data_IF_520168311316
#
_entry.id   IF_520168311316
#
_cell.length_a   1.000
_cell.length_b   1.000
_cell.length_c   1.000
_cell.angle_alpha   90.00
_cell.angle_beta   90.00
_cell.angle_gamma   90.00
#
_symmetry.space_group_name_H-M   'P 1'
#
loop_
_entity.id
_entity.type
_entity.pdbx_description
1 polymer ?
#
# COMPACT_ATOMS: atom_id res chain seq x y z
N UNK A 1 -6.51 24.70 -24.39
CA UNK A 1 -7.56 23.66 -24.71
C UNK A 1 -6.56 22.79 -23.93
N UNK A 2 -7.40 21.74 -23.79
CA UNK A 2 -7.39 20.96 -22.96
C UNK A 2 -6.30 20.05 -21.86
N UNK A 3 -6.76 20.67 -20.64
CA UNK A 3 -6.32 20.04 -19.58
C UNK A 3 -7.15 19.18 -19.23
N UNK A 4 -7.20 18.06 -18.45
CA UNK A 4 -7.79 17.13 -18.15
C UNK A 4 -8.38 16.06 -19.17
N UNK A 5 -7.56 14.79 -19.36
CA UNK A 5 -8.06 13.81 -19.36
C UNK A 5 -7.01 12.75 -17.90
N UNK A 6 -8.42 12.81 -16.90
CA UNK A 6 -8.24 11.92 -15.89
C UNK A 6 -7.82 10.82 -16.32
N UNK A 7 -6.90 10.39 -16.35
CA UNK A 7 -6.68 8.73 -16.28
C UNK A 7 -7.09 8.47 -15.18
N UNK A 8 -8.01 7.54 -15.88
CA UNK A 8 -9.37 6.37 -15.50
C UNK A 8 -8.31 5.39 -14.76
N UNK A 9 -7.89 5.86 -13.50
CA UNK A 9 -7.03 4.71 -12.57
C UNK A 9 -7.81 3.77 -13.06
N UNK A 10 -6.91 3.07 -12.80
CA UNK A 10 -7.70 1.36 -13.00
C UNK A 10 -7.62 0.63 -11.59
N UNK A 11 -9.15 0.44 -11.14
CA UNK A 11 -9.10 0.02 -10.08
C UNK A 11 -9.16 -1.16 -9.95
N UNK A 12 -9.08 -1.82 -9.14
CA UNK A 12 -8.67 -3.36 -8.63
C UNK A 12 -9.86 -3.65 -7.70
N UNK A 13 -10.73 -4.66 -8.23
CA UNK A 13 -11.81 -4.96 -7.84
C UNK A 13 -11.42 -6.80 -7.38
N UNK A 14 -12.44 -6.50 -6.38
CA UNK A 14 -12.25 -8.70 -6.19
C UNK A 14 -13.90 -8.82 -6.42
N UNK A 15 -13.44 -10.09 -6.90
CA UNK A 15 -14.58 -11.09 -7.66
C UNK A 15 -15.03 -11.34 -7.46
N UNK A 16 -15.91 -12.23 -6.35
CA UNK A 16 -16.27 -13.86 -6.34
C UNK A 16 -17.62 -14.39 -6.83
N UNK A 17 -17.44 -15.51 -8.08
CA UNK A 17 -18.26 -16.52 -8.42
C UNK A 17 -18.51 -17.43 -8.20
N UNK A 18 -19.83 -17.90 -8.39
CA UNK A 18 -20.42 -19.27 -7.86
C UNK A 18 -19.86 -19.91 -8.84
N UNK A 19 -19.49 -21.82 -8.96
CA UNK A 19 -19.03 -22.28 -9.80
C UNK A 19 -19.94 -23.80 -9.73
N UNK A 20 -19.98 -24.62 -10.75
CA UNK A 20 -20.55 -26.04 -11.25
C UNK A 20 -19.23 -26.92 -10.09
N UNK A 21 -18.23 -26.26 -10.01
CA UNK A 21 -16.91 -27.67 -9.29
C UNK A 21 -17.44 -28.07 -8.15
N UNK A 22 -17.92 -29.18 -7.52
CA UNK A 22 -18.01 -29.66 -6.43
C UNK A 22 -16.86 -29.59 -5.18
N UNK A 23 -15.84 -29.53 -5.97
CA UNK A 23 -14.39 -29.17 -5.07
C UNK A 23 -14.45 -28.15 -4.40
N UNK A 24 -14.41 -26.90 -5.39
CA UNK A 24 -14.14 -25.90 -5.39
C UNK A 24 -15.51 -24.88 -5.93
N UNK A 25 -16.35 -24.76 -5.08
CA UNK A 25 -17.60 -23.99 -5.26
C UNK A 25 -17.57 -23.11 -5.85
N UNK A 26 -16.80 -22.03 -5.29
CA UNK A 26 -16.07 -20.66 -5.80
C UNK A 26 -15.55 -20.48 -6.66
N UNK A 27 -14.99 -19.23 -7.57
CA UNK A 27 -13.84 -18.96 -8.04
C UNK A 27 -13.65 -17.41 -7.41
N UNK A 28 -12.56 -16.83 -7.28
CA UNK A 28 -11.85 -15.80 -6.85
C UNK A 28 -10.84 -15.16 -7.68
N UNK A 29 -11.56 -13.87 -7.97
CA UNK A 29 -10.59 -12.92 -9.22
C UNK A 29 -10.03 -11.61 -8.41
N UNK A 30 -9.19 -11.47 -8.64
CA UNK A 30 -8.60 -10.25 -8.57
C UNK A 30 -8.22 -9.53 -9.74
N UNK A 31 -9.03 -8.25 -10.28
CA UNK A 31 -9.13 -8.06 -11.61
C UNK A 31 -8.82 -6.49 -11.71
N UNK A 32 -7.82 -5.82 -12.88
CA UNK A 32 -7.35 -4.95 -12.75
C UNK A 32 -8.06 -4.76 -14.31
N UNK A 33 -8.36 -3.38 -14.35
CA UNK A 33 -9.00 -3.08 -15.80
C UNK A 33 -9.78 -4.53 -16.40
N UNK A 34 -9.14 -4.92 -17.84
CA UNK A 34 -9.42 -6.10 -18.30
C UNK A 34 -8.74 -7.60 -17.65
N UNK A 35 -7.35 -7.06 -17.11
CA UNK A 35 -6.87 -8.25 -16.68
C UNK A 35 -7.10 -8.53 -15.31
N UNK A 36 -6.73 -10.10 -15.57
CA UNK A 36 -6.84 -11.02 -13.92
C UNK A 36 -5.62 -11.21 -13.69
N UNK A 37 -5.47 -10.36 -12.34
CA UNK A 37 -4.43 -9.91 -11.65
C UNK A 37 -3.93 -12.05 -10.76
N UNK A 38 -4.90 -12.63 -9.90
CA UNK A 38 -5.17 -13.56 -9.46
C UNK A 38 -6.43 -14.06 -9.65
N UNK A 39 -5.92 -15.34 -9.97
CA UNK A 39 -7.39 -16.38 -10.42
C UNK A 39 -7.08 -17.54 -9.56
N UNK A 40 -8.61 -17.76 -8.44
CA UNK A 40 -8.53 -19.04 -7.31
C UNK A 40 -9.56 -19.95 -7.55
N UNK A 41 -9.89 -20.56 -7.18
CA UNK A 41 -10.79 -21.58 -6.70
C UNK A 41 -10.45 -22.15 -5.20
N UNK A 42 -11.48 -21.71 -4.88
CA UNK A 42 -11.98 -21.36 -3.14
C UNK A 42 -13.05 -22.30 -2.87
N UNK A 43 -13.16 -22.84 -1.95
CA UNK A 43 -14.00 -23.64 -1.05
C UNK A 43 -15.00 -23.15 -0.48
N UNK A 44 -14.47 -21.69 -0.28
CA UNK A 44 -15.67 -21.17 0.92
C UNK A 44 -15.76 -19.71 0.21
N UNK A 45 -16.94 -19.04 0.74
CA UNK A 45 -17.09 -17.30 0.07
C UNK A 45 -16.17 -16.35 1.31
N UNK A 46 -15.30 -17.16 2.26
CA UNK A 46 -14.81 -16.43 2.89
C UNK A 46 -14.01 -17.61 4.24
N UNK A 47 -12.99 -17.72 4.31
CA UNK A 47 -12.65 -17.97 5.88
C UNK A 47 -13.27 -18.42 7.12
N UNK A 48 -13.46 -19.12 6.88
CA UNK A 48 -14.77 -19.54 8.29
C UNK A 48 -14.21 -19.72 9.73
N UNK A 49 -14.63 -20.48 10.59
CA UNK A 49 -13.81 -21.03 12.35
C UNK A 49 -12.73 -21.48 12.16
N UNK A 50 -12.41 -22.34 10.35
CA UNK A 50 -10.96 -23.05 11.26
C UNK A 50 -9.81 -21.21 10.56
N UNK A 51 -10.20 -20.48 10.27
CA UNK A 51 -9.66 -19.36 9.87
C UNK A 51 -8.71 -19.62 8.59
N UNK A 52 -8.36 -20.59 7.75
CA UNK A 52 -8.25 -20.70 6.27
C UNK A 52 -8.61 -21.75 5.45
N UNK A 53 -8.72 -21.63 4.45
CA UNK A 53 -8.87 -22.24 2.77
C UNK A 53 -8.02 -22.35 2.18
N UNK A 54 -7.53 -23.47 1.79
CA UNK A 54 -6.94 -23.87 0.77
C UNK A 54 -6.99 -23.36 -0.92
N UNK A 55 -6.29 -22.67 -1.77
CA UNK A 55 -6.95 -22.48 -3.03
C UNK A 55 -5.91 -23.09 -3.83
N UNK A 56 -6.42 -23.08 -5.16
CA UNK A 56 -5.83 -23.54 -6.07
C UNK A 56 -5.51 -22.63 -7.25
N UNK A 57 -4.45 -22.14 -7.40
CA UNK A 57 -4.32 -21.16 -8.43
C UNK A 57 -5.16 -21.42 -9.80
N UNK A 58 -5.55 -20.55 -10.90
CA UNK A 58 -5.98 -21.18 -12.19
C UNK A 58 -4.83 -20.61 -13.24
N UNK A 59 -4.35 -21.16 -14.17
CA UNK A 59 -3.42 -20.83 -14.75
C UNK A 59 -3.93 -20.82 -16.16
N UNK A 60 -4.11 -19.64 -16.97
CA UNK A 60 -4.94 -19.13 -18.10
C UNK A 60 -6.27 -18.94 -18.11
N UNK A 61 -6.45 -17.94 -19.27
CA UNK A 61 -7.41 -16.82 -19.72
C UNK A 61 -9.22 -17.36 -19.73
N UNK A 62 -9.82 -18.82 -19.96
CA UNK A 62 -10.72 -19.30 -19.61
C UNK A 62 -11.09 -20.42 -18.84
N UNK A 63 -12.39 -19.99 -17.90
CA UNK A 63 -12.96 -20.69 -16.89
C UNK A 63 -14.00 -21.39 -18.22
N UNK A 64 -13.96 -22.56 -18.58
CA UNK A 64 -14.63 -23.33 -19.06
C UNK A 64 -16.08 -23.55 -18.93
N UNK A 65 -16.42 -23.32 -17.94
CA UNK A 65 -17.84 -23.59 -17.21
C UNK A 65 -18.69 -22.26 -17.05
N UNK A 66 -19.85 -22.39 -16.17
CA UNK A 66 -20.80 -21.43 -15.93
C UNK A 66 -20.12 -20.52 -15.31
N UNK A 67 -20.05 -19.68 -14.72
CA UNK A 67 -19.72 -18.63 -13.55
C UNK A 67 -20.45 -17.64 -13.30
N UNK A 68 -21.21 -17.56 -12.27
CA UNK A 68 -21.73 -16.33 -11.98
C UNK A 68 -21.49 -15.45 -10.59
N UNK A 69 -21.56 -14.24 -11.03
CA UNK A 69 -20.77 -13.00 -10.03
C UNK A 69 -21.89 -13.30 -9.21
N UNK A 70 -21.24 -13.26 -7.43
CA UNK A 70 -21.63 -13.57 -6.43
C UNK A 70 -21.63 -11.55 -5.67
N UNK A 71 -20.49 -11.50 -6.01
CA UNK A 71 -19.78 -10.48 -5.23
C UNK A 71 -19.01 -9.77 -5.87
N UNK A 72 -18.75 -7.98 -6.11
CA UNK A 72 -17.80 -7.71 -6.18
C UNK A 72 -17.60 -6.69 -5.56
N UNK A 73 -16.26 -5.90 -4.90
CA UNK A 73 -16.03 -5.45 -3.99
C UNK A 73 -14.40 -4.75 -4.33
N UNK A 74 -14.39 -2.84 -4.34
CA UNK A 74 -13.46 -2.50 -4.30
C UNK A 74 -12.27 -2.60 -3.94
N UNK A 75 -10.79 -2.96 -4.42
CA UNK A 75 -9.91 -3.20 -2.94
C UNK A 75 -9.35 -1.94 -2.70
N UNK A 76 -9.29 -1.92 -1.25
CA UNK A 76 -8.22 -0.83 -0.69
C UNK A 76 -6.89 -0.53 -1.11
N UNK A 77 -6.98 -1.53 -0.44
CA UNK A 77 -5.14 -1.68 -1.07
C UNK A 77 -4.46 -3.56 -0.90
N UNK A 78 -4.01 -3.45 -1.48
CA UNK A 78 -3.38 -4.77 -2.02
C UNK A 78 -1.53 -4.63 -1.68
N UNK A 79 -1.12 -5.04 -0.87
CA UNK A 79 0.18 -5.05 -0.60
C UNK A 79 0.73 -6.40 -0.32
N UNK A 80 2.35 -6.77 -1.04
CA UNK A 80 2.60 -7.80 -0.86
C UNK A 80 3.92 -7.93 0.53
N UNK A 81 3.67 -8.49 1.51
CA UNK A 81 4.97 -8.85 1.88
C UNK A 81 5.72 -10.58 2.20
N UNK A 82 6.58 -9.90 1.35
CA UNK A 82 7.19 -11.53 0.95
C UNK A 82 6.39 -12.59 0.45
N UNK A 83 6.17 -13.71 1.24
CA UNK A 83 5.36 -14.75 0.41
C UNK A 83 4.11 -14.27 0.33
N UNK A 84 3.68 -13.81 1.45
CA UNK A 84 2.18 -12.96 1.86
C UNK A 84 1.57 -11.69 0.48
N UNK A 85 0.24 -12.03 0.42
CA UNK A 85 -0.65 -10.94 -0.14
C UNK A 85 -1.65 -10.15 0.19
N UNK A 86 -1.15 -9.52 1.23
CA UNK A 86 -2.45 -8.98 2.25
C UNK A 86 -3.15 -7.93 1.48
N UNK A 87 -4.33 -8.10 1.45
CA UNK A 87 -5.76 -7.52 1.13
C UNK A 87 -6.82 -7.08 1.73
N UNK A 88 -6.98 -5.56 1.76
CA UNK A 88 -8.04 -4.95 2.14
C UNK A 88 -9.55 -4.09 1.36
N UNK A 89 -10.76 -4.88 1.70
CA UNK A 89 -11.40 -4.72 0.71
C UNK A 89 -12.23 -3.51 1.48
N UNK A 90 -13.06 -2.87 0.19
CA UNK A 90 -13.96 -1.72 0.74
C UNK A 90 -15.30 -2.50 1.37
N UNK A 91 -15.17 -3.03 1.97
CA UNK A 91 -16.57 -3.10 2.96
C UNK A 91 -16.29 -3.67 4.42
N UNK A 92 -17.56 -3.61 5.38
CA UNK A 92 -17.89 -3.38 7.25
C UNK A 92 -17.04 -4.12 7.23
N UNK A 93 -17.72 -5.77 6.71
CA UNK A 93 -17.03 -6.71 7.78
C UNK A 93 -16.05 -7.87 6.75
N UNK A 94 -15.41 -8.41 7.21
CA UNK A 94 -14.79 -9.39 6.62
C UNK A 94 -13.80 -8.70 5.47
N UNK A 95 -13.38 -7.12 5.83
CA UNK A 95 -12.50 -7.07 5.29
C UNK A 95 -10.75 -6.88 4.68
N UNK A 96 -10.42 -7.62 5.85
CA UNK A 96 -8.84 -7.86 6.11
C UNK A 96 -8.95 -9.46 5.78
N UNK A 97 -7.83 -10.13 4.84
CA UNK A 97 -7.39 -11.24 4.56
C UNK A 97 -6.16 -11.11 3.97
N UNK A 98 -5.44 -12.45 3.81
CA UNK A 98 -3.83 -12.44 3.44
C UNK A 98 -4.49 -13.99 2.25
N UNK A 99 -3.38 -13.85 1.09
CA UNK A 99 -3.22 -15.13 0.53
C UNK A 99 -1.65 -15.29 0.91
N UNK A 100 -1.24 -16.49 1.36
CA UNK A 100 0.20 -17.40 1.94
C UNK A 100 0.58 -18.15 0.82
N UNK A 101 1.46 -18.01 0.16
CA UNK A 101 1.73 -18.73 -0.62
C UNK A 101 3.31 -19.35 -0.20
N UNK A 102 3.47 -21.08 -0.45
CA UNK A 102 4.29 -21.64 0.05
C UNK A 102 4.89 -22.37 -1.17
N UNK A 103 6.39 -22.98 -1.96
CA UNK A 103 6.66 -24.04 -2.09
C UNK A 103 6.61 -25.10 -1.33
N UNK A 104 6.30 -26.56 -1.88
CA UNK A 104 6.54 -27.85 -1.17
C UNK A 104 6.86 -28.27 -2.19
N UNK A 105 8.26 -29.44 -2.09
CA UNK A 105 8.96 -30.48 -2.90
C UNK A 105 7.79 -31.18 -3.12
N UNK A 106 7.62 -32.02 -3.62
CA UNK A 106 7.05 -33.15 -3.96
C UNK A 106 7.17 -34.43 -3.21
N UNK A 107 6.86 -35.51 -2.47
CA UNK A 107 7.11 -36.28 -1.73
C UNK A 107 7.90 -37.31 -2.39
N UNK A 108 7.28 -37.79 -3.75
CA UNK A 108 7.48 -38.87 -4.54
C UNK A 108 7.77 -38.94 -6.30
N UNK A 109 8.01 -37.65 -6.44
CA UNK A 109 8.40 -36.88 -7.58
C UNK A 109 9.37 -35.76 -7.66
N UNK A 110 10.64 -35.97 -8.67
CA UNK A 110 11.09 -34.63 -8.34
C UNK A 110 10.51 -33.33 -9.01
N UNK A 111 10.92 -32.20 -8.28
CA UNK A 111 10.06 -30.97 -8.55
C UNK A 111 9.52 -29.92 -7.38
N UNK A 112 8.67 -29.13 -7.49
CA UNK A 112 7.94 -28.74 -6.52
C UNK A 112 6.13 -28.22 -6.78
N UNK A 113 5.57 -27.74 -5.36
CA UNK A 113 4.25 -27.45 -6.15
C UNK A 113 3.91 -26.07 -5.21
N UNK A 114 2.81 -25.33 -5.56
CA UNK A 114 2.45 -24.35 -4.98
C UNK A 114 1.11 -25.12 -3.97
N UNK A 115 1.18 -24.24 -2.99
CA UNK A 115 0.34 -24.39 -1.85
C UNK A 115 -0.45 -22.79 -1.93
N UNK A 116 -1.29 -22.73 -2.05
CA UNK A 116 -1.99 -21.28 -1.58
C UNK A 116 -3.26 -20.89 -0.01
N UNK A 117 -2.92 -20.81 0.65
CA UNK A 117 -4.13 -20.40 1.51
C UNK A 117 -4.43 -19.25 1.51
N UNK A 118 -5.56 -18.76 2.02
CA UNK A 118 -6.33 -17.78 1.95
C UNK A 118 -6.90 -18.02 3.82
N UNK A 119 -5.93 -16.63 4.37
CA UNK A 119 -6.34 -16.30 5.70
C UNK A 119 -6.89 -15.31 5.96
N UNK A 120 -7.93 -15.00 7.18
CA UNK A 120 -8.49 -14.37 7.95
C UNK A 120 -7.65 -13.36 8.93
N UNK A 121 -7.67 -12.05 9.59
CA UNK A 121 -7.15 -11.65 10.86
C UNK A 121 -7.02 -12.60 12.07
N UNK A 122 -8.24 -12.95 12.42
CA UNK A 122 -8.85 -14.01 13.25
C UNK A 122 -7.74 -15.05 13.28
N UNK A 123 -7.43 -15.94 12.08
CA UNK A 123 -6.85 -17.08 12.06
C UNK A 123 -4.78 -16.79 12.53
N UNK A 124 -4.92 -15.30 11.95
CA UNK A 124 -3.77 -14.86 12.49
C UNK A 124 -3.22 -14.26 14.14
N UNK A 125 -4.52 -14.25 14.60
CA UNK A 125 -4.11 -14.05 15.54
C UNK A 125 -3.85 -15.31 16.54
N UNK A 126 -5.03 -16.19 16.32
CA UNK A 126 -4.89 -17.72 17.16
C UNK A 126 -3.59 -18.30 16.93
N UNK A 127 -3.53 -18.37 15.16
CA UNK A 127 -1.75 -18.91 15.53
C UNK A 127 -0.98 -17.83 15.67
N UNK A 128 -0.34 -18.27 17.27
CA UNK A 128 1.01 -17.51 18.02
C UNK A 128 1.75 -18.00 16.93
N UNK A 129 2.87 -16.75 16.25
CA UNK A 129 3.49 -16.75 15.73
C UNK A 129 4.53 -16.99 16.58
N UNK A 130 5.03 -18.35 15.81
CA UNK A 130 6.77 -18.66 16.77
C UNK A 130 7.18 -17.41 16.70
N UNK A 131 7.90 -17.30 15.55
CA UNK A 131 8.88 -15.85 14.97
C UNK A 131 7.78 -14.84 14.72
N UNK A 132 8.00 -13.01 16.00
CA UNK A 132 7.50 -12.58 16.05
C UNK A 132 7.88 -11.29 14.68
N UNK A 133 9.30 -11.46 14.11
CA UNK A 133 10.07 -10.63 12.99
C UNK A 133 9.77 -11.47 11.83
N UNK A 134 9.57 -10.81 10.40
CA UNK A 134 9.65 -11.75 9.75
C UNK A 134 10.91 -11.53 8.67
N UNK A 135 11.46 -10.21 9.21
CA UNK A 135 12.45 -9.40 8.27
C UNK A 135 13.62 -10.04 9.57
N UNK A 136 13.89 -11.78 9.71
CA UNK A 136 15.22 -11.76 10.45
C UNK A 136 16.29 -12.32 10.09
N UNK A 137 16.70 -11.38 8.31
CA UNK A 137 18.31 -11.50 8.27
C UNK A 137 19.49 -11.02 8.97
N UNK A 138 20.48 -11.85 9.21
CA UNK A 138 21.57 -11.44 9.17
C UNK A 138 22.49 -12.07 7.80
N UNK A 139 22.23 -10.99 6.60
CA UNK A 139 23.18 -11.50 5.43
C UNK A 139 24.16 -10.42 5.72
N UNK A 140 25.36 -10.95 5.18
CA UNK A 140 26.31 -9.94 4.85
C UNK A 140 26.17 -9.00 4.34
N UNK A 141 25.87 -7.89 4.40
CA UNK A 141 24.84 -7.21 4.02
C UNK A 141 25.99 -5.95 3.03
N UNK A 142 25.79 -5.70 1.73
CA UNK A 142 26.64 -4.75 0.80
C UNK A 142 26.19 -3.16 0.91
N UNK A 143 27.09 -2.91 1.83
CA UNK A 143 26.91 -1.17 2.08
C UNK A 143 28.37 -0.40 1.68
N UNK A 144 27.17 0.68 0.57
CA UNK A 144 28.66 1.82 -0.14
C UNK A 144 27.89 2.41 0.65
N UNK A 145 29.23 3.45 1.88
CA UNK A 145 29.73 4.86 2.10
C UNK A 145 29.76 5.55 1.03
N UNK A 146 29.31 6.93 1.43
CA UNK A 146 29.71 7.78 0.08
C UNK A 146 31.20 7.87 0.26
N UNK A 147 31.90 8.59 -0.71
CA UNK A 147 33.60 9.07 -0.30
C UNK A 147 33.83 10.89 0.69
N UNK A 148 32.39 11.44 0.25
CA UNK A 148 32.92 12.76 0.84
C UNK A 148 31.89 12.60 2.24
N UNK A 149 31.63 11.27 2.38
CA UNK A 149 31.35 10.87 4.79
C UNK A 149 32.39 11.64 5.31
N UNK A 150 32.59 12.53 5.34
CA UNK A 150 34.10 12.39 6.48
C UNK A 150 33.85 11.89 8.04
N UNK A 151 32.91 11.21 8.62
CA UNK A 151 32.70 10.68 9.66
C UNK A 151 31.52 9.65 9.56
N UNK A 152 31.79 8.63 8.96
CA UNK A 152 30.85 7.40 8.42
C UNK A 152 30.53 6.67 9.68
N UNK A 153 29.46 5.85 9.43
CA UNK A 153 29.22 4.73 10.64
C UNK A 153 29.57 4.05 10.25
N UNK A 154 30.09 2.70 11.41
CA UNK A 154 30.58 1.46 11.21
C UNK A 154 29.62 0.46 11.11
N UNK A 155 29.45 -0.78 10.55
CA UNK A 155 28.21 -1.56 10.34
C UNK A 155 29.47 -3.00 9.81
N UNK A 156 29.71 -3.27 11.44
CA UNK A 156 30.53 -4.70 12.27
C UNK A 156 29.34 -5.85 11.34
N UNK A 157 30.53 -6.59 10.64
CA UNK A 157 29.42 -7.59 10.03
C UNK A 157 29.09 -7.92 8.63
N UNK A 158 29.29 -6.49 8.27
CA UNK A 158 28.73 -5.89 6.77
C UNK A 158 30.35 -6.24 5.63
N UNK A 159 30.03 -6.60 4.62
CA UNK A 159 31.07 -5.77 3.61
C UNK A 159 30.22 -4.43 3.22
N UNK A 160 31.66 -3.36 3.63
CA UNK A 160 31.43 -2.09 3.44
C UNK A 160 32.48 -1.76 2.48
N UNK A 161 32.15 -1.05 1.47
CA UNK A 161 33.08 -0.10 0.44
C UNK A 161 32.94 1.31 0.53
N UNK A 162 34.11 1.98 0.09
CA UNK A 162 33.77 3.78 0.00
C UNK A 162 34.00 3.77 -1.62
N UNK A 163 32.41 4.36 -1.68
CA UNK A 163 32.28 4.90 -3.44
C UNK A 163 31.64 5.88 -3.82
N UNK A 164 31.54 6.35 -4.80
CA UNK A 164 30.98 8.10 -5.47
C UNK A 164 29.30 7.38 -5.34
N UNK A 165 28.55 7.82 -4.25
CA UNK A 165 26.62 7.72 -4.39
C UNK A 165 26.62 8.72 -5.14
N UNK A 166 25.22 8.40 -6.15
CA UNK A 166 24.65 9.57 -6.91
C UNK A 166 24.11 10.75 -5.86
N UNK A 167 23.32 10.09 -4.27
CA UNK A 167 22.72 10.64 -3.35
C UNK A 167 22.72 9.86 -2.20
N UNK A 168 22.57 10.84 -1.25
CA UNK A 168 22.78 9.74 0.52
C UNK A 168 23.99 9.84 0.34
N UNK A 169 24.34 9.64 1.78
CA UNK A 169 25.60 8.98 2.39
C UNK A 169 25.88 7.49 2.75
N UNK A 170 25.05 6.68 2.57
CA UNK A 170 24.64 5.47 2.81
C UNK A 170 23.92 4.82 2.00
N UNK A 171 23.92 3.60 0.86
CA UNK A 171 23.31 2.72 0.13
C UNK A 171 23.09 1.39 0.54
N UNK A 172 22.22 0.96 0.31
CA UNK A 172 22.35 -0.97 0.43
C UNK A 172 22.49 -0.92 -1.28
N UNK A 173 23.05 -2.38 -1.66
CA UNK A 173 23.51 -2.43 -2.78
C UNK A 173 22.99 -4.00 -2.90
N UNK A 174 22.78 -4.86 -3.91
CA UNK A 174 21.97 -5.64 -4.50
C UNK A 174 22.97 -6.34 -5.98
N UNK A 175 22.39 -7.45 -6.30
CA UNK A 175 22.99 -7.63 -7.94
C UNK A 175 21.87 -6.59 -8.58
N UNK A 176 21.01 -6.27 -8.57
CA UNK A 176 19.99 -5.22 -9.27
C UNK A 176 20.13 -3.95 -9.19
N UNK A 177 21.87 -3.26 -8.31
CA UNK A 177 22.45 -1.96 -8.20
C UNK A 177 21.46 -1.99 -6.70
N UNK A 178 21.53 -0.09 -6.87
CA UNK A 178 21.60 0.59 -5.24
C UNK A 178 19.45 0.44 -4.64
N UNK A 179 19.57 -0.52 -4.13
CA UNK A 179 17.90 -1.11 -3.24
C UNK A 179 17.00 0.37 -2.22
N UNK A 180 18.18 0.85 -1.89
CA UNK A 180 17.97 1.98 -0.39
C UNK A 180 19.17 3.04 -0.12
N UNK A 181 18.11 3.65 0.07
CA UNK A 181 19.52 5.30 0.35
C UNK A 181 19.39 5.90 1.58
N UNK A 182 19.86 6.00 2.02
CA UNK A 182 19.98 7.28 3.44
C UNK A 182 21.02 7.70 4.12
N UNK A 183 20.10 9.30 3.75
CA UNK A 183 20.91 10.34 4.20
C UNK A 183 20.78 10.92 5.49
N UNK A 184 22.24 11.14 6.31
CA UNK A 184 22.69 11.22 7.91
C UNK A 184 22.42 12.74 7.45
N UNK A 185 21.68 13.22 8.52
CA UNK A 185 21.24 14.80 9.15
C UNK A 185 21.81 14.94 10.50
N UNK A 186 22.77 15.51 10.82
CA UNK A 186 23.23 15.85 12.51
C UNK A 186 22.10 17.37 12.42
N UNK A 187 21.93 17.30 14.09
CA UNK A 187 21.35 18.43 14.53
C UNK A 187 21.06 20.16 14.15
N UNK A 188 22.69 19.78 13.81
CA UNK A 188 23.42 21.54 13.20
C UNK A 188 23.01 21.94 11.80
N UNK A 189 23.82 20.71 11.41
CA UNK A 189 23.69 20.68 9.43
C UNK A 189 21.94 20.39 9.54
N UNK A 190 21.12 20.13 9.85
CA UNK A 190 19.84 20.31 9.76
C UNK A 190 19.13 22.03 9.88
N UNK A 191 19.74 22.24 11.15
CA UNK A 191 19.51 23.73 11.49
C UNK A 191 19.90 24.96 10.32
N UNK A 192 21.28 24.41 9.92
CA UNK A 192 21.98 25.52 8.79
C UNK A 192 21.08 25.14 7.51
N UNK A 193 20.20 23.84 7.42
CA UNK A 193 19.70 23.53 5.93
C UNK A 193 17.94 24.64 5.94
N UNK A 194 18.06 24.77 7.06
CA UNK A 194 16.64 25.33 7.08
C UNK A 194 16.31 26.87 7.02
N UNK A 195 17.80 27.29 6.98
CA UNK A 195 17.66 28.75 6.29
C UNK A 195 18.24 28.67 4.81
N UNK A 196 17.92 27.52 4.10
CA UNK A 196 18.69 27.27 3.15
C UNK A 196 17.13 26.39 2.36
N UNK A 197 15.58 26.53 2.61
CA UNK A 197 15.07 25.63 2.44
C UNK A 197 14.75 25.05 1.21
N UNK A 198 14.60 26.06 -0.04
CA UNK A 198 14.86 25.40 -1.44
C UNK A 198 15.99 24.90 -2.11
N UNK A 199 16.97 24.55 -1.48
CA UNK A 199 17.88 23.89 -1.64
C UNK A 199 17.44 22.59 -0.80
N UNK A 200 17.54 22.02 0.15
CA UNK A 200 17.00 21.32 1.25
C UNK A 200 15.68 20.60 0.27
N UNK A 201 14.76 21.10 -0.05
CA UNK A 201 14.12 20.37 -0.67
C UNK A 201 14.26 19.69 -2.38
N UNK A 202 15.07 20.54 -3.03
CA UNK A 202 15.90 19.83 -4.73
C UNK A 202 16.64 18.65 -4.13
N UNK A 203 17.51 18.27 -2.59
CA UNK A 203 18.55 17.45 -2.56
C UNK A 203 17.30 16.48 -2.09
N UNK A 204 16.33 16.65 -0.94
CA UNK A 204 15.47 15.64 -0.60
C UNK A 204 14.52 14.90 -1.73
N UNK A 205 13.84 16.30 -2.86
CA UNK A 205 13.59 15.31 -4.11
C UNK A 205 14.47 14.65 -4.82
N UNK A 206 15.63 14.72 -5.24
CA UNK A 206 16.43 13.92 -5.63
C UNK A 206 16.66 12.11 -4.58
N UNK A 207 16.97 12.48 -3.33
CA UNK A 207 16.85 11.61 -3.17
C UNK A 207 15.59 10.75 -2.94
N UNK A 208 14.42 10.99 -2.49
CA UNK A 208 12.99 10.62 -3.12
C UNK A 208 12.94 9.80 -3.94
N UNK A 209 13.77 9.83 -5.50
CA UNK A 209 13.75 9.16 -6.33
C UNK A 209 13.98 7.60 -6.14
N UNK A 210 14.47 7.25 -5.15
CA UNK A 210 14.75 5.82 -4.76
C UNK A 210 13.52 5.43 -3.65
N UNK A 211 12.84 4.23 -4.18
CA UNK A 211 11.65 3.42 -3.37
C UNK A 211 12.08 3.44 -1.98
N UNK A 212 13.44 3.28 -1.36
CA UNK A 212 13.52 3.17 0.03
C UNK A 212 14.73 4.19 0.32
N UNK A 213 14.24 5.47 -0.22
CA UNK A 213 14.65 6.89 0.60
C UNK A 213 14.51 6.81 2.59
N UNK A 214 15.66 7.48 2.73
CA UNK A 214 15.03 7.77 4.42
C UNK A 214 16.43 9.10 4.79
N UNK A 215 15.76 10.08 5.31
CA UNK A 215 16.41 11.14 6.36
C UNK A 215 16.53 10.63 7.09
N UNK A 216 18.11 10.54 8.03
CA UNK A 216 17.98 9.83 8.91
C UNK A 216 18.86 11.21 10.30
N UNK A 217 17.51 11.83 11.09
CA UNK A 217 18.42 12.42 11.50
C UNK A 217 18.79 12.24 13.07
N UNK A 218 20.20 12.57 13.14
CA UNK A 218 20.99 12.38 14.51
C UNK A 218 20.32 13.60 15.88
N UNK A 219 18.79 13.31 15.87
CA UNK A 219 18.25 14.55 17.30
C UNK A 219 17.36 13.67 17.18
N UNK A 220 16.64 14.21 18.78
CA UNK A 220 15.52 14.13 18.74
C UNK A 220 14.25 15.07 18.25
N UNK A 221 13.25 14.91 17.86
CA UNK A 221 12.33 16.32 17.52
C UNK A 221 11.58 17.21 18.67
N UNK A 222 12.22 16.70 19.52
CA UNK A 222 11.75 17.38 21.02
C UNK A 222 12.88 18.85 21.48
N UNK A 223 14.27 17.96 20.33
CA UNK A 223 15.26 19.66 20.50
C UNK A 223 15.02 20.45 19.82
N UNK A 224 14.73 19.91 18.17
CA UNK A 224 13.67 21.00 17.47
C UNK A 224 12.52 22.03 18.46
N UNK A 225 12.20 21.73 19.32
CA UNK A 225 11.00 22.75 19.94
C UNK A 225 12.02 23.07 21.62
N UNK A 226 12.83 22.88 21.94
CA UNK A 226 13.94 23.70 22.68
C UNK A 226 14.21 25.06 22.32
N UNK A 227 13.76 26.09 23.02
CA UNK A 227 15.04 27.06 23.03
C UNK A 227 15.98 27.07 23.78
N UNK A 228 16.49 26.42 24.34
CA UNK A 228 17.98 26.11 24.80
C UNK A 228 18.83 25.43 24.12
N UNK A 229 18.33 24.64 22.80
CA UNK A 229 18.99 24.35 21.77
C UNK A 229 19.16 25.10 20.40
N UNK A 230 17.48 25.72 20.68
CA UNK A 230 18.03 26.20 19.34
C UNK A 230 18.83 27.76 19.39
N UNK A 231 19.82 27.86 18.74
CA UNK A 231 20.40 29.34 18.68
C UNK A 231 20.00 30.21 17.68
N UNK A 232 19.07 29.98 16.37
CA UNK A 232 18.92 31.00 15.57
C UNK A 232 17.37 30.84 14.93
N UNK A 233 17.04 29.97 15.42
CA UNK A 233 15.06 29.72 15.03
C UNK A 233 14.66 29.45 16.50
N UNK A 234 13.37 30.15 16.35
CA UNK A 234 12.13 30.27 17.43
C UNK A 234 11.77 28.34 17.21
N UNK A 235 11.25 27.82 18.27
CA UNK A 235 11.33 26.74 18.01
C UNK A 235 9.36 26.59 17.34
N UNK A 236 8.97 28.07 16.98
CA UNK A 236 7.44 27.62 15.72
C UNK A 236 7.92 27.70 14.92
N UNK A 237 9.03 28.46 13.88
CA UNK A 237 9.97 27.84 12.89
C UNK A 237 10.35 26.89 12.54
N UNK A 238 11.09 26.43 13.87
CA UNK A 238 11.80 24.76 13.52
C UNK A 238 10.72 23.53 13.23
N UNK A 239 9.58 24.03 14.05
CA UNK A 239 8.09 22.62 13.94
C UNK A 239 7.48 23.14 12.24
N UNK A 240 7.72 24.30 11.89
CA UNK A 240 6.91 24.85 10.54
C UNK A 240 7.84 24.29 9.85
N UNK A 241 9.64 24.01 9.63
CA UNK A 241 10.15 23.84 8.71
C UNK A 241 9.82 22.02 8.69
N UNK A 242 9.92 21.62 9.76
CA UNK A 242 9.97 19.98 9.71
C UNK A 242 8.41 19.88 9.47
N UNK A 243 7.39 20.44 9.75
CA UNK A 243 5.85 19.77 8.97
C UNK A 243 6.14 20.39 7.52
N UNK A 244 6.99 21.02 7.02
CA UNK A 244 6.86 21.12 5.80
C UNK A 244 7.75 20.26 5.02
N UNK A 245 8.77 19.75 5.50
CA UNK A 245 9.39 19.02 4.89
C UNK A 245 8.88 17.87 4.68
N UNK A 246 8.06 17.16 5.49
CA UNK A 246 7.17 16.24 5.79
C UNK A 246 5.55 15.94 4.74
N UNK A 247 5.57 17.58 4.78
CA UNK A 247 4.25 17.83 3.64
C UNK A 247 4.66 17.36 2.58
N UNK A 248 6.07 18.04 2.40
CA UNK A 248 6.57 18.12 0.92
C UNK A 248 6.99 17.13 -0.32
N UNK A 249 7.70 16.35 1.03
CA UNK A 249 7.95 14.86 1.06
C UNK A 249 7.36 14.18 1.74
N UNK A 250 6.45 13.33 1.15
CA UNK A 250 5.73 12.86 1.50
C UNK A 250 5.96 10.75 1.49
N UNK A 251 6.60 11.00 0.57
CA UNK A 251 7.56 9.41 0.15
C UNK A 251 8.74 8.84 0.67
N UNK A 252 8.78 10.29 1.20
CA UNK A 252 10.75 10.28 1.79
C UNK A 252 10.12 9.73 3.95
N UNK A 253 10.70 8.77 3.98
CA UNK A 253 10.86 8.21 5.72
C UNK A 253 11.82 9.35 6.20
N UNK A 254 11.15 9.83 7.58
CA UNK A 254 12.34 10.76 7.94
C UNK A 254 12.24 10.44 9.75
N UNK A 255 13.54 10.13 9.94
CA UNK A 255 13.62 9.15 11.52
C UNK A 255 14.54 10.27 12.48
N UNK A 256 13.67 10.41 13.39
CA UNK A 256 14.37 10.91 14.33
C UNK A 256 15.52 9.88 15.08
N UNK A 257 16.29 9.65 14.86
CA UNK A 257 17.22 9.02 15.61
C UNK A 257 17.81 9.56 17.07
N UNK A 258 17.55 10.81 17.08
CA UNK A 258 18.23 10.98 18.48
C UNK A 258 19.74 10.89 18.86
N UNK A 259 20.51 10.32 18.31
CA UNK A 259 22.33 10.52 18.42
C UNK A 259 22.52 9.25 17.33
N UNK A 260 23.97 9.31 17.35
CA UNK A 260 24.88 9.19 15.94
C UNK A 260 24.75 7.31 16.26
N UNK A 261 24.43 6.93 17.56
CA UNK A 261 25.14 5.50 17.61
C UNK A 261 23.51 4.79 17.60
N UNK A 262 22.23 5.18 17.52
CA UNK A 262 20.55 4.94 17.08
C UNK A 262 21.11 5.22 16.18
N UNK A 263 21.30 6.62 15.38
CA UNK A 263 20.97 6.29 13.54
C UNK A 263 21.86 5.16 13.21
N UNK A 264 22.81 5.20 13.45
CA UNK A 264 23.61 3.95 12.60
C UNK A 264 22.73 2.77 13.11
N UNK A 265 22.56 2.35 14.25
CA UNK A 265 21.56 0.88 14.36
C UNK A 265 20.69 0.80 13.53
N UNK A 266 19.72 1.88 13.58
CA UNK A 266 18.48 2.26 13.03
C UNK A 266 18.86 1.66 11.34
N UNK A 267 19.62 2.63 10.77
CA UNK A 267 20.24 1.99 9.38
C UNK A 267 20.72 0.93 9.35
N UNK A 268 21.42 -0.09 10.11
CA UNK A 268 21.57 -1.22 9.77
C UNK A 268 20.43 -2.71 9.76
N UNK A 269 19.38 -2.30 10.74
CA UNK A 269 18.17 -2.85 10.84
C UNK A 269 17.58 -2.45 9.48
N UNK A 270 17.55 -0.92 9.02
CA UNK A 270 16.44 -0.85 7.69
C UNK A 270 16.76 -1.30 6.72
N UNK A 271 18.88 -1.56 6.58
CA UNK A 271 18.90 -2.32 5.28
C UNK A 271 19.01 -3.64 5.84
N UNK A 272 19.39 -4.61 6.58
CA UNK A 272 18.57 -5.92 6.88
C UNK A 272 17.42 -6.43 6.81
N UNK A 273 16.32 -5.25 6.90
CA UNK A 273 15.16 -5.67 6.79
C UNK A 273 14.25 -5.49 5.24
N UNK A 274 15.11 -4.54 4.39
CA UNK A 274 14.59 -4.68 2.68
C UNK A 274 15.45 -5.91 2.39
N UNK A 275 16.55 -6.30 2.82
CA UNK A 275 17.46 -7.32 1.71
C UNK A 275 16.65 -8.51 2.17
N UNK A 276 16.20 -8.36 3.36
CA UNK A 276 15.40 -9.99 4.35
C UNK A 276 13.88 -9.89 3.07
N UNK A 277 13.42 -8.88 3.18
CA UNK A 277 12.00 -8.66 2.45
C UNK A 277 12.55 -9.04 0.95
N UNK A 278 13.47 -8.70 0.00
CA UNK A 278 13.94 -9.26 -1.24
C UNK A 278 14.49 -10.71 -1.51
N UNK A 279 14.54 -10.83 -0.25
CA UNK A 279 15.05 -12.41 -0.47
C UNK A 279 14.00 -13.52 -0.40
N UNK A 280 12.87 -12.90 0.41
CA UNK A 280 11.49 -13.55 0.33
C UNK A 280 10.63 -13.26 -0.74
N UNK A 281 11.11 -13.82 -2.11
CA UNK A 281 10.37 -14.09 -3.55
C UNK A 281 9.38 -15.18 -3.37
N UNK A 282 8.63 -15.07 -4.01
CA UNK A 282 7.06 -15.23 -4.61
C UNK A 282 7.51 -16.35 -5.95
N UNK A 283 6.64 -17.23 -6.87
CA UNK A 283 6.90 -16.99 -8.26
C UNK A 283 7.53 -16.25 -9.10
N UNK A 284 8.19 -15.95 -9.83
CA UNK A 284 8.36 -15.17 -10.92
C UNK A 284 7.28 -14.52 -11.56
N UNK A 285 6.03 -15.56 -12.29
CA UNK A 285 4.84 -15.34 -12.87
C UNK A 285 4.04 -14.26 -11.93
N UNK A 286 3.85 -14.02 -10.73
CA UNK A 286 3.48 -13.20 -9.97
C UNK A 286 4.11 -11.85 -9.67
N UNK A 287 5.59 -11.64 -9.54
CA UNK A 287 6.44 -10.61 -9.32
C UNK A 287 5.61 -9.71 -10.19
N UNK A 288 6.13 -9.97 -11.64
CA UNK A 288 5.34 -8.96 -13.28
C UNK A 288 4.13 -8.44 -13.07
N UNK A 289 3.16 -9.16 -12.52
CA UNK A 289 1.77 -9.06 -12.32
C UNK A 289 1.56 -7.96 -11.38
N UNK A 290 2.16 -8.08 -10.20
CA UNK A 290 1.44 -7.23 -9.16
C UNK A 290 2.60 -6.16 -8.45
N UNK A 291 3.62 -6.26 -9.22
CA UNK A 291 4.82 -4.98 -8.68
C UNK A 291 4.27 -3.71 -9.22
N UNK A 292 3.27 -3.90 -10.57
CA UNK A 292 2.87 -2.51 -11.21
C UNK A 292 1.70 -1.86 -10.46
N UNK A 293 1.07 -2.34 -9.30
CA UNK A 293 0.09 -1.44 -8.54
C UNK A 293 1.20 -0.95 -7.54
N UNK A 294 0.74 0.10 -7.70
CA UNK A 294 1.07 1.47 -6.47
C UNK A 294 -0.71 1.37 -6.02
N UNK A 295 -1.04 1.42 -4.99
CA UNK A 295 -2.46 1.98 -4.51
C UNK A 295 -2.95 3.35 -4.89
N UNK A 296 -3.84 3.89 -5.56
CA UNK A 296 -3.94 5.53 -5.61
C UNK A 296 -3.52 6.10 -4.27
N UNK A 297 -2.46 7.46 -4.72
CA UNK A 297 -2.22 8.03 -3.07
C UNK A 297 -3.34 8.72 -3.18
N UNK A 298 -4.25 9.11 -3.93
CA UNK A 298 -5.63 10.02 -3.97
C UNK A 298 -6.94 8.80 -2.99
N UNK A 299 -7.00 8.40 -1.82
CA UNK A 299 -7.41 7.94 -1.29
C UNK A 299 -8.21 8.54 -0.23
N UNK A 300 -9.14 9.14 -1.33
CA UNK A 300 -10.19 10.12 -0.19
C UNK A 300 -10.92 9.52 0.52
N UNK A 301 -10.58 8.98 1.44
CA UNK A 301 -11.82 8.19 2.44
C UNK A 301 -12.73 7.14 2.15
N UNK A 302 -12.17 6.07 0.71
CA UNK A 302 -13.06 5.19 0.25
C UNK A 302 -14.34 5.47 -0.73
N UNK A 303 -14.99 4.16 -1.21
CA UNK A 303 -16.01 4.46 -1.59
C UNK A 303 -17.16 5.25 -1.60
N UNK A 304 -17.59 5.27 -0.31
CA UNK A 304 -18.77 6.06 0.47
C UNK A 304 -18.70 7.06 -0.22
N UNK A 305 -16.85 7.53 0.30
CA UNK A 305 -17.28 9.45 -0.29
C UNK A 305 -16.66 9.88 -1.79
N UNK A 306 -16.36 8.35 -2.49
CA UNK A 306 -16.12 8.94 -3.84
C UNK A 306 -17.65 8.68 -4.38
N UNK A 307 -18.59 7.97 -3.63
CA UNK A 307 -19.88 7.85 -4.15
C UNK A 307 -21.13 8.99 -4.05
N UNK A 308 -20.82 9.31 -2.83
CA UNK A 308 -21.20 10.42 -1.95
C UNK A 308 -20.90 11.63 -3.13
N UNK A 309 -19.35 12.06 -3.56
CA UNK A 309 -18.99 12.88 -4.49
C UNK A 309 -19.94 12.68 -5.85
N UNK A 310 -19.93 11.80 -5.96
CA UNK A 310 -20.12 11.50 -7.50
C UNK A 310 -21.53 12.02 -7.61
N UNK A 311 -22.53 11.07 -6.82
CA UNK A 311 -24.05 11.42 -6.65
C UNK A 311 -23.98 12.85 -6.48
N UNK A 312 -23.70 13.87 -5.58
CA UNK A 312 -24.10 15.06 -5.14
C UNK A 312 -23.77 16.01 -6.38
N UNK A 313 -22.56 15.57 -7.21
CA UNK A 313 -21.97 16.87 -7.28
C UNK A 313 -22.10 16.26 -9.51
N UNK A 314 -21.85 15.27 -9.72
CA UNK A 314 -21.92 14.87 -10.99
C UNK A 314 -22.98 14.56 -11.68
N UNK A 315 -24.04 13.91 -10.81
CA UNK A 315 -25.94 13.23 -11.94
C UNK A 315 -26.25 14.73 -11.45
N UNK A 316 -27.45 14.62 -12.43
CA UNK A 316 -28.48 15.61 -12.54
C UNK A 316 -29.37 16.14 -11.47
N UNK A 317 -29.75 16.81 -11.29
CA UNK A 317 -30.68 17.00 -9.75
C UNK A 317 -31.63 15.95 -9.67
N UNK A 318 -32.22 15.55 -10.94
CA UNK A 318 -33.04 14.68 -10.70
C UNK A 318 -32.77 13.14 -11.12
N UNK A 319 -32.54 11.93 -11.00
CA UNK A 319 -31.53 11.40 -11.73
C UNK A 319 -32.61 9.82 -11.75
N UNK A 320 -32.41 8.78 -12.23
CA UNK A 320 -32.90 7.44 -12.08
C UNK A 320 -31.98 5.93 -11.71
N UNK A 321 -32.50 5.15 -11.78
CA UNK A 321 -31.75 4.15 -12.01
C UNK A 321 -30.61 3.98 -12.93
N UNK A 322 -31.18 4.01 -14.25
CA UNK A 322 -30.35 4.09 -15.34
C UNK A 322 -28.76 5.32 -15.29
N UNK A 323 -28.70 6.10 -14.69
CA UNK A 323 -28.10 7.39 -14.74
C UNK A 323 -26.55 6.92 -13.51
N UNK A 324 -27.66 5.77 -13.03
CA UNK A 324 -26.59 5.18 -11.70
C UNK A 324 -25.84 3.80 -12.26
N UNK A 325 -25.89 3.51 -13.51
CA UNK A 325 -25.42 2.61 -14.61
C UNK A 325 -24.06 2.56 -14.57
N UNK A 326 -22.91 3.78 -14.65
CA UNK A 326 -21.32 3.69 -14.52
C UNK A 326 -21.04 3.50 -12.92
N UNK A 327 -21.72 3.91 -12.29
CA UNK A 327 -21.42 4.05 -10.70
C UNK A 327 -21.75 2.54 -10.20
N UNK A 328 -22.88 1.97 -10.54
CA UNK A 328 -23.04 0.58 -10.29
C UNK A 328 -22.08 -0.78 -10.77
N UNK A 329 -21.45 -0.02 -11.95
CA UNK A 329 -20.48 -0.85 -12.78
C UNK A 329 -18.95 -0.82 -12.13
N UNK A 330 -18.59 0.49 -12.17
CA UNK A 330 -17.53 1.25 -10.94
C UNK A 330 -17.68 0.88 -9.23
N UNK A 331 -18.77 0.44 -8.73
CA UNK A 331 -18.70 0.23 -7.25
C UNK A 331 -19.66 -0.57 -6.58
N UNK A 332 -20.34 -1.21 -7.35
CA UNK A 332 -21.12 -2.47 -7.46
C UNK A 332 -22.76 -2.25 -6.80
N UNK A 333 -23.67 -2.71 -7.15
CA UNK A 333 -25.07 -2.08 -6.92
C UNK A 333 -25.50 -2.34 -5.24
N UNK A 334 -24.84 -3.22 -4.61
CA UNK A 334 -25.28 -2.94 -3.56
C UNK A 334 -24.85 -1.66 -2.68
N UNK A 335 -23.42 -1.16 -2.90
CA UNK A 335 -22.68 -0.09 -2.20
C UNK A 335 -22.96 1.06 -2.77
N UNK A 336 -23.63 1.09 -3.83
CA UNK A 336 -24.54 2.74 -4.46
C UNK A 336 -25.65 2.69 -3.85
N UNK A 337 -26.76 1.41 -3.68
CA UNK A 337 -28.05 1.49 -2.96
C UNK A 337 -27.57 2.00 -1.17
N UNK A 338 -26.30 1.46 -1.07
CA UNK A 338 -26.14 2.13 0.92
C UNK A 338 -26.04 3.57 0.58
N UNK A 339 -24.84 4.01 -0.32
CA UNK A 339 -25.04 5.28 -0.27
C UNK A 339 -26.44 6.68 -0.47
N UNK A 340 -26.95 5.81 -1.61
CA UNK A 340 -28.16 6.05 -1.18
C UNK A 340 -29.18 6.51 0.16
N UNK A 341 -29.07 5.25 0.45
CA UNK A 341 -29.99 4.85 1.86
C UNK A 341 -29.47 6.42 3.01
N UNK A 342 -28.19 6.13 2.78
CA UNK A 342 -27.66 7.16 3.79
C UNK A 342 -27.81 8.62 3.34
N UNK A 343 -27.61 9.08 2.51
CA UNK A 343 -27.92 10.39 1.60
C UNK A 343 -29.37 10.60 1.77
N UNK A 344 -29.98 9.80 1.64
CA UNK A 344 -31.97 10.20 2.62
C UNK A 344 -31.79 10.07 3.64
N UNK A 345 -31.13 9.31 4.45
CA UNK A 345 -31.56 9.52 6.05
C UNK A 345 -30.86 11.07 6.83
N UNK A 346 -29.78 11.37 5.95
CA UNK A 346 -29.46 12.68 5.79
C UNK A 346 -29.91 13.98 5.47
N UNK A 347 -31.23 13.66 4.49
CA UNK A 347 -32.06 14.43 4.10
C UNK A 347 -30.93 15.07 2.52
N UNK A 348 -30.16 14.87 2.56
CA UNK A 348 -29.30 15.48 1.05
C UNK A 348 -30.44 14.49 -0.44
N UNK A 349 -31.06 13.48 -0.58
CA UNK A 349 -31.85 13.23 -1.54
C UNK A 349 -32.90 12.70 -0.79
N UNK A 350 -34.45 13.04 -1.46
CA UNK A 350 -35.82 12.51 -1.97
C UNK A 350 -36.04 11.66 -2.40
N UNK A 351 -36.69 10.58 -2.51
CA UNK A 351 -37.36 10.00 -3.03
C UNK A 351 -39.00 10.04 -4.08
N UNK A 352 -39.00 9.62 -4.67
CA UNK A 352 -40.26 10.12 -5.90
C UNK A 352 -40.65 8.07 -6.42
N UNK A 353 -41.72 8.21 -6.32
CA UNK A 353 -42.42 6.56 -6.95
C UNK A 353 -41.65 6.06 -6.56
N UNK A 354 -42.19 4.18 -6.75
CA UNK A 354 -41.93 3.05 -6.43
C UNK A 354 -41.21 2.04 -8.21
N UNK A 355 -40.74 0.86 -7.55
CA UNK A 355 -40.10 -0.22 -8.34
C UNK A 355 -39.63 0.47 -9.55
N UNK A 356 -39.81 0.30 -10.60
CA UNK A 356 -38.97 0.91 -11.91
C UNK A 356 -39.25 2.15 -12.24
N UNK A 357 -40.04 2.88 -11.28
CA UNK A 357 -40.29 3.97 -11.69
C UNK A 357 -40.07 5.41 -10.74
N UNK A 358 -38.95 4.62 -10.13
CA UNK A 358 -38.38 5.28 -9.00
C UNK A 358 -37.33 6.50 -9.06
N UNK A 359 -37.68 7.50 -8.83
CA UNK A 359 -36.37 8.84 -9.09
C UNK A 359 -35.88 9.25 -7.66
N UNK A 360 -34.66 9.45 -7.84
CA UNK A 360 -34.07 10.36 -6.78
C UNK A 360 -33.98 11.84 -7.39
N UNK A 361 -34.43 12.66 -5.93
CA UNK A 361 -34.25 14.35 -6.34
C UNK A 361 -33.20 15.12 -5.37
N UNK A 362 -32.53 15.46 -5.53
CA UNK A 362 -30.92 16.09 -4.76
C UNK A 362 -32.24 17.63 -4.16
N UNK A 363 -32.16 17.09 -2.48
CA UNK A 363 -32.38 18.68 -2.12
C UNK A 363 -30.82 19.50 -2.14
N UNK A 364 -30.67 20.47 -2.44
CA UNK A 364 -29.83 21.25 -2.39
C UNK A 364 -29.49 21.92 -0.91
N UNK A 365 -28.20 21.91 -0.14
CA UNK A 365 -26.97 22.01 -0.74
C UNK A 365 -26.01 21.29 0.56
N UNK A 366 -25.01 20.58 0.74
CA UNK A 366 -23.75 21.03 1.37
C UNK A 366 -22.53 22.03 0.44
N UNK A 367 -22.69 23.13 0.80
CA UNK A 367 -21.55 24.19 0.33
C UNK A 367 -20.33 23.80 0.88
N UNK A 368 -19.53 23.58 0.33
CA UNK A 368 -18.24 23.76 0.05
C UNK A 368 -16.90 22.85 1.46
#
# INVERSE_FOLDING_TARGET
>A
MNHVAKEAQERVFWILEATDNPKFPYRLRIKKGEEDLLVLRVQDRWPGTRGHIFCLREEGSAYLGQAQEIERVPIISLKRYGKRLAIVLDRALNKRCEFLFLKKKYKQKEGEYEQIFWRTRTSLIQRKLKVKLTAQGSPSLHIIIDRNERYPYNFPGCLVERGHLPVGDYALVTEEGLKAVVERKTFENLLGDFGRMPLLHQALGELETYRHAVLVIEANYADFLNPRKLRFYSPSFAARALAEIQALHPHLTIIFAGNRKLGREWTLRFFSAIQAHDLDKLPEKLNQAFFKYEPPSDFSGGQYFEIRKAILGELPGEFKKNDLASLISDYGEKAVLRVLRNLKKEGFILTRGRGKNRCWIKTGIPSD
#
